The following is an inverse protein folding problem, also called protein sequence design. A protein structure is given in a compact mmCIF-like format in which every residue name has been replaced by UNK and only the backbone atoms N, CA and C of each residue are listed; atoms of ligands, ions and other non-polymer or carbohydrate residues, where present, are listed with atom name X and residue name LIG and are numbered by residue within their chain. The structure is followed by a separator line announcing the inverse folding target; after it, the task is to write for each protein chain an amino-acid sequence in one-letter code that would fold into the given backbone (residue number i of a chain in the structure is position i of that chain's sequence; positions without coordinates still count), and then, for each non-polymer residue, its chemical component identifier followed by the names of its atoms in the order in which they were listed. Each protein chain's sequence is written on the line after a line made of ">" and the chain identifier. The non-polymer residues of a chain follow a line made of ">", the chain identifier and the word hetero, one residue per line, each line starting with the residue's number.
data_IF_314831855532
#
_entry.id   IF_314831855532
#
_cell.length_a   1.000
_cell.length_b   1.000
_cell.length_c   1.000
_cell.angle_alpha   90.00
_cell.angle_beta   90.00
_cell.angle_gamma   90.00
#
_symmetry.space_group_name_H-M   'P 1'
#
loop_
_entity.id
_entity.type
_entity.pdbx_description
1 polymer ?
#
# COMPACT_ATOMS: atom_id res chain seq x y z
N UNK A 1 14.48 -10.62 -9.14
CA UNK A 1 14.59 -9.00 -9.13
C UNK A 1 16.36 -9.11 -7.95
N UNK A 2 16.88 -8.15 -8.22
CA UNK A 2 18.45 -8.44 -7.71
C UNK A 2 18.10 -6.54 -6.73
N UNK A 3 18.94 -6.63 -5.77
CA UNK A 3 19.39 -5.12 -5.37
C UNK A 3 19.46 -4.24 -6.51
N UNK A 4 19.71 -2.77 -6.12
CA UNK A 4 20.44 -1.91 -6.86
C UNK A 4 21.72 -1.79 -6.64
N UNK A 5 22.60 -0.68 -7.35
CA UNK A 5 24.17 -0.68 -7.29
C UNK A 5 24.11 0.16 -5.33
N UNK A 6 23.42 1.10 -5.34
CA UNK A 6 23.40 1.78 -4.07
C UNK A 6 22.63 0.71 -2.75
N UNK A 7 21.57 0.00 -2.96
CA UNK A 7 21.09 -0.66 -1.87
C UNK A 7 21.93 -1.77 -1.62
N UNK A 8 23.03 -2.57 -2.64
CA UNK A 8 23.91 -3.20 -2.25
C UNK A 8 24.98 -2.74 -1.95
N UNK A 9 25.39 -1.37 -1.78
CA UNK A 9 26.38 -0.42 -1.15
C UNK A 9 26.00 -0.57 0.37
N UNK A 10 24.43 -0.39 0.62
CA UNK A 10 23.76 0.04 2.03
C UNK A 10 23.93 -1.70 2.09
N UNK A 11 23.77 -2.64 1.97
CA UNK A 11 24.08 -4.26 2.60
C UNK A 11 25.45 -4.57 2.45
N UNK A 12 25.85 -4.23 2.16
CA UNK A 12 27.53 -4.70 2.11
C UNK A 12 28.00 -3.80 3.63
N UNK A 13 27.83 -2.31 3.63
CA UNK A 13 28.12 -1.63 5.25
C UNK A 13 26.84 -2.23 6.43
N UNK A 14 25.95 -3.27 6.22
CA UNK A 14 25.10 -3.71 7.12
C UNK A 14 25.64 -4.80 7.39
N UNK A 15 26.10 -5.76 6.24
CA UNK A 15 26.96 -6.61 6.53
C UNK A 15 28.31 -6.63 7.67
N UNK A 16 28.63 -6.12 7.16
CA UNK A 16 30.58 -5.56 8.00
C UNK A 16 30.22 -4.87 9.07
N UNK A 17 29.31 -3.84 9.10
CA UNK A 17 28.79 -3.49 10.61
C UNK A 17 28.56 -4.35 11.65
N UNK A 18 27.66 -5.57 11.10
CA UNK A 18 26.73 -6.04 12.16
C UNK A 18 27.43 -7.66 11.73
N UNK A 19 28.68 -7.77 11.36
CA UNK A 19 29.35 -9.33 11.25
C UNK A 19 28.47 -10.05 10.61
N UNK A 20 27.84 -10.06 9.75
CA UNK A 20 26.50 -10.68 9.45
C UNK A 20 25.43 -11.14 9.89
N UNK A 21 25.22 -10.62 10.96
CA UNK A 21 23.89 -10.90 11.99
C UNK A 21 22.64 -10.43 11.17
N UNK A 22 22.87 -8.91 10.22
CA UNK A 22 21.74 -8.27 9.85
C UNK A 22 22.17 -8.31 7.98
N UNK A 23 20.87 -7.82 7.55
CA UNK A 23 20.90 -8.46 5.89
C UNK A 23 19.82 -7.62 5.54
N UNK A 24 19.88 -7.01 4.00
CA UNK A 24 18.92 -6.27 3.73
C UNK A 24 17.97 -8.02 2.36
N UNK A 25 17.06 -7.14 2.12
CA UNK A 25 16.60 -8.20 1.15
C UNK A 25 15.50 -7.03 0.32
N UNK A 26 15.25 -7.75 -0.55
CA UNK A 26 14.46 -6.92 -1.57
C UNK A 26 13.12 -7.20 -0.97
N UNK A 27 12.30 -5.89 -0.48
CA UNK A 27 11.17 -5.46 -0.37
C UNK A 27 10.25 -6.49 -1.15
N UNK A 28 8.79 -6.92 -0.74
CA UNK A 28 8.04 -7.60 -1.27
C UNK A 28 7.36 -6.71 -1.73
N UNK A 29 6.99 -7.46 -3.01
CA UNK A 29 5.73 -6.16 -3.90
C UNK A 29 4.86 -7.28 -4.60
N UNK A 30 3.79 -7.44 -5.11
CA UNK A 30 2.80 -8.17 -5.66
C UNK A 30 2.71 -7.49 -7.38
N UNK A 31 4.40 -7.94 -7.85
CA UNK A 31 4.63 -7.93 -9.59
C UNK A 31 4.41 -9.08 -9.74
N UNK A 32 4.54 -8.58 -11.35
CA UNK A 32 4.33 -10.30 -12.56
C UNK A 32 5.82 -10.61 -12.54
N UNK A 33 6.89 -11.49 -12.49
CA UNK A 33 7.83 -12.17 -12.85
C UNK A 33 7.99 -12.49 -14.42
N UNK A 34 6.61 -13.37 -14.32
CA UNK A 34 6.45 -14.30 -15.40
C UNK A 34 5.09 -13.53 -16.03
N UNK A 35 5.25 -13.62 -17.21
CA UNK A 35 3.87 -13.37 -18.21
C UNK A 35 2.32 -14.18 -17.58
N UNK A 36 0.72 -13.79 -17.79
CA UNK A 36 -0.43 -13.98 -17.29
C UNK A 36 -0.82 -13.47 -18.52
N UNK A 37 -2.41 -14.57 -18.70
CA UNK A 37 -2.90 -14.43 -19.84
C UNK A 37 -3.33 -12.61 -19.53
N UNK A 38 -3.64 -11.79 -20.57
CA UNK A 38 -3.36 -10.10 -20.54
C UNK A 38 -2.84 -9.92 -19.67
N UNK A 39 -1.60 -10.22 -19.03
CA UNK A 39 -0.83 -9.18 -18.17
C UNK A 39 0.54 -9.74 -18.32
N UNK A 40 1.26 -8.14 -18.99
CA UNK A 40 2.93 -9.00 -18.97
C UNK A 40 3.99 -9.12 -17.56
N UNK A 41 4.92 -9.09 -17.78
CA UNK A 41 6.32 -9.09 -16.47
C UNK A 41 6.46 -7.71 -16.71
N UNK A 42 7.06 -7.17 -15.25
CA UNK A 42 7.19 -5.97 -14.69
C UNK A 42 8.30 -4.99 -15.47
N UNK A 43 8.21 -4.15 -15.85
CA UNK A 43 8.46 -3.30 -17.24
C UNK A 43 9.61 -2.49 -16.69
N UNK A 44 9.67 -2.53 -15.35
CA UNK A 44 10.56 -1.56 -14.35
C UNK A 44 10.66 0.37 -14.91
N UNK A 45 9.33 0.30 -15.57
CA UNK A 45 9.20 2.03 -15.83
C UNK A 45 8.75 2.70 -14.90
N UNK A 46 8.46 2.50 -13.90
CA UNK A 46 7.85 3.13 -11.99
C UNK A 46 6.58 4.01 -12.50
N UNK A 47 6.10 2.98 -13.37
CA UNK A 47 4.58 3.66 -13.56
C UNK A 47 3.33 2.93 -12.38
N UNK A 48 3.76 2.37 -10.84
CA UNK A 48 3.14 1.13 -10.79
C UNK A 48 2.10 2.13 -9.70
N UNK A 49 2.54 3.34 -9.49
CA UNK A 49 1.38 4.00 -8.60
C UNK A 49 0.50 4.67 -9.40
N UNK A 50 0.75 5.15 -10.88
CA UNK A 50 -0.49 5.90 -12.29
C UNK A 50 -0.81 4.37 -12.51
N UNK A 51 -1.09 3.22 -11.76
CA UNK A 51 -2.06 2.51 -12.64
C UNK A 51 -0.85 1.66 -13.52
N UNK A 52 -0.18 0.42 -13.57
CA UNK A 52 0.46 -0.38 -14.64
C UNK A 52 0.09 -0.48 -15.57
N UNK A 53 0.56 0.10 -16.87
CA UNK A 53 -0.46 -0.18 -18.10
C UNK A 53 -0.03 -1.66 -18.45
N UNK A 54 0.85 -2.35 -18.17
CA UNK A 54 1.48 -3.57 -18.62
C UNK A 54 0.28 -4.44 -17.69
N UNK A 55 -0.37 -4.20 -16.84
CA UNK A 55 -0.67 -5.35 -15.52
C UNK A 55 0.16 -6.08 -14.66
N UNK A 56 1.83 -5.95 -15.06
CA UNK A 56 2.67 -6.05 -13.94
C UNK A 56 2.39 -6.27 -12.52
N UNK A 57 1.94 -5.13 -12.02
CA UNK A 57 1.71 -4.43 -10.40
C UNK A 57 0.33 -5.20 -10.66
N UNK A 58 0.20 -5.93 -9.36
CA UNK A 58 -1.27 -6.20 -9.02
C UNK A 58 -2.34 -4.92 -8.59
N UNK A 59 -3.14 -4.75 -8.99
CA UNK A 59 -4.37 -4.37 -9.07
C UNK A 59 -5.75 -5.52 -9.34
N UNK A 60 -6.75 -4.96 -8.50
CA UNK A 60 -8.03 -5.79 -8.48
C UNK A 60 -8.66 -4.76 -10.20
N UNK A 61 -8.40 -4.11 -11.05
CA UNK A 61 -8.54 -3.23 -12.22
C UNK A 61 -7.70 -4.17 -13.05
N UNK A 62 -6.64 -4.73 -12.60
CA UNK A 62 -5.83 -5.61 -13.51
C UNK A 62 -5.67 -6.96 -13.56
N UNK A 63 -6.62 -7.21 -12.39
CA UNK A 63 -6.30 -8.90 -11.69
C UNK A 63 -7.68 -9.30 -11.74
N UNK A 64 -8.37 -9.32 -10.69
CA UNK A 64 -9.49 -9.91 -10.03
C UNK A 64 -10.89 -9.60 -10.58
N UNK A 65 -10.96 -8.10 -11.15
CA UNK A 65 -12.27 -7.97 -11.78
C UNK A 65 -12.35 -8.27 -13.14
N UNK A 66 -11.51 -8.17 -14.42
CA UNK A 66 -11.35 -8.81 -15.50
C UNK A 66 -11.87 -10.22 -15.36
N UNK A 67 -11.20 -10.99 -14.33
CA UNK A 67 -11.40 -12.32 -14.18
C UNK A 67 -12.82 -12.71 -13.77
N UNK A 68 -13.10 -11.50 -12.59
CA UNK A 68 -14.69 -12.06 -12.25
C UNK A 68 -15.63 -11.43 -13.00
N UNK A 69 -15.45 -10.44 -14.41
CA UNK A 69 -16.46 -10.45 -15.40
C UNK A 69 -16.58 -10.97 -16.37
N UNK A 70 -15.24 -11.83 -16.55
CA UNK A 70 -15.84 -13.19 -17.31
C UNK A 70 -16.35 -14.55 -17.08
N UNK A 71 -16.78 -14.56 -15.70
CA UNK A 71 -17.39 -15.62 -15.20
C UNK A 71 -19.20 -15.19 -15.66
N UNK A 72 -19.18 -13.92 -16.09
CA UNK A 72 -20.95 -13.53 -16.33
C UNK A 72 -21.51 -13.23 -14.67
N UNK A 73 -20.79 -13.72 -14.08
CA UNK A 73 -21.49 -13.31 -12.31
C UNK A 73 -21.34 -11.98 -11.50
N UNK A 74 -20.65 -11.18 -12.18
CA UNK A 74 -20.39 -10.13 -11.68
C UNK A 74 -21.42 -8.99 -11.51
N UNK A 75 -21.83 -7.89 -11.21
CA UNK A 75 -22.43 -7.36 -11.52
C UNK A 75 -21.61 -5.81 -10.82
N UNK A 76 -20.79 -4.79 -11.89
CA UNK A 76 -20.10 -3.54 -11.13
C UNK A 76 -20.80 -2.59 -11.27
N UNK A 77 -21.08 -1.78 -10.22
CA UNK A 77 -21.92 -0.90 -10.38
C UNK A 77 -21.08 0.46 -9.68
N UNK A 78 -20.43 0.90 -10.74
CA UNK A 78 -19.81 2.41 -10.46
C UNK A 78 -20.63 3.40 -10.17
N UNK A 79 -20.00 4.56 -9.64
CA UNK A 79 -21.04 5.67 -9.55
C UNK A 79 -21.57 5.44 -8.02
N UNK A 80 -21.96 4.57 -7.79
CA UNK A 80 -22.82 3.90 -6.39
C UNK A 80 -21.76 4.09 -4.91
N UNK A 81 -22.83 5.04 -3.95
CA UNK A 81 -21.96 5.45 -2.93
C UNK A 81 -22.91 4.60 -2.06
N UNK A 82 -22.75 3.78 -1.47
CA UNK A 82 -23.14 3.07 -0.33
C UNK A 82 -23.19 4.20 1.11
N UNK A 83 -24.22 3.97 1.40
CA UNK A 83 -24.73 4.97 2.29
C UNK A 83 -24.76 4.62 3.82
N UNK A 84 -25.48 3.50 4.20
CA UNK A 84 -25.70 2.72 5.40
C UNK A 84 -26.01 1.28 5.10
N UNK A 85 -26.10 0.79 6.18
CA UNK A 85 -26.05 -0.87 6.37
C UNK A 85 -27.98 -0.79 6.82
N UNK A 86 -28.40 -1.71 6.32
CA UNK A 86 -29.42 -2.29 6.80
C UNK A 86 -29.61 -3.24 7.41
N UNK A 87 -30.40 -3.39 9.03
CA UNK A 87 -30.32 -3.90 10.08
C UNK A 87 -31.44 -4.50 9.86
N UNK A 88 -31.48 -5.87 9.95
CA UNK A 88 -32.98 -7.08 10.68
C UNK A 88 -32.58 -7.01 11.82
N UNK A 89 -33.61 -6.68 12.37
CA UNK A 89 -33.85 -7.04 13.99
C UNK A 89 -34.69 -8.47 14.49
N UNK A 90 -35.60 -8.66 13.52
CA UNK A 90 -35.61 -10.19 13.84
C UNK A 90 -35.09 -11.48 13.22
N UNK A 91 -34.13 -11.11 12.31
CA UNK A 91 -33.00 -11.69 12.24
C UNK A 91 -31.60 -11.47 12.63
N UNK A 92 -31.75 -10.26 13.52
CA UNK A 92 -30.29 -10.16 13.89
C UNK A 92 -28.99 -10.19 12.99
N UNK A 93 -29.06 -9.59 12.12
CA UNK A 93 -28.34 -9.18 11.02
C UNK A 93 -28.58 -8.32 9.90
N UNK A 94 -27.32 -8.09 9.21
CA UNK A 94 -27.51 -7.34 8.21
C UNK A 94 -27.67 -7.33 7.13
N UNK A 95 -28.97 -7.06 6.43
CA UNK A 95 -29.85 -7.87 5.27
C UNK A 95 -29.39 -6.60 3.94
N UNK A 96 -29.60 -6.09 3.92
CA UNK A 96 -29.13 -4.85 3.12
C UNK A 96 -27.95 -3.64 3.09
N UNK A 97 -27.58 -3.40 1.69
CA UNK A 97 -27.32 -1.97 1.76
C UNK A 97 -27.89 -0.92 1.08
N UNK A 98 -27.91 0.43 1.21
CA UNK A 98 -28.22 1.45 1.10
C UNK A 98 -27.50 2.11 0.43
N UNK A 99 -27.92 2.44 -1.44
CA UNK A 99 -26.97 2.88 -2.04
C UNK A 99 -27.46 4.50 -2.28
N UNK A 100 -26.75 5.57 -3.05
CA UNK A 100 -27.29 6.67 -3.78
C UNK A 100 -26.60 6.52 -5.28
N UNK A 101 -27.47 6.59 -6.00
CA UNK A 101 -26.58 7.00 -7.36
C UNK A 101 -26.03 8.14 -7.41
N UNK A 102 -24.16 8.57 -7.44
CA UNK A 102 -24.00 9.45 -7.42
C UNK A 102 -24.04 10.50 -8.68
N UNK A 103 -24.90 10.49 -9.63
CA UNK A 103 -25.38 11.25 -10.72
C UNK A 103 -26.54 11.63 -10.23
N UNK A 104 -27.61 10.87 -10.29
CA UNK A 104 -28.77 10.57 -10.18
C UNK A 104 -29.81 11.40 -9.23
N UNK A 105 -28.48 10.93 -7.68
CA UNK A 105 -29.26 10.97 -6.18
C UNK A 105 -30.22 10.04 -5.84
N UNK A 106 -30.50 9.28 -6.80
CA UNK A 106 -31.66 8.04 -6.30
C UNK A 106 -30.91 7.66 -5.14
N UNK A 107 -31.85 6.92 -4.14
CA UNK A 107 -31.42 6.12 -3.51
C UNK A 107 -32.01 4.96 -4.07
N UNK A 108 -31.72 3.21 -3.62
CA UNK A 108 -31.84 2.23 -4.32
C UNK A 108 -31.70 1.42 -2.60
N UNK A 109 -32.20 0.35 -2.24
CA UNK A 109 -31.61 -0.85 -1.41
C UNK A 109 -31.12 -2.18 -2.38
N UNK A 110 -30.62 -2.70 -1.90
CA UNK A 110 -29.85 -4.40 -2.21
C UNK A 110 -29.49 -5.28 -1.25
N UNK A 111 -30.05 -6.18 -1.26
CA UNK A 111 -30.12 -7.33 -0.35
C UNK A 111 -29.14 -8.56 -0.77
N UNK A 112 -28.49 -9.10 0.12
CA UNK A 112 -28.04 -10.34 -0.15
C UNK A 112 -27.97 -10.93 1.46
N UNK A 113 -27.62 -12.70 0.76
CA UNK A 113 -27.36 -13.38 2.01
C UNK A 113 -25.83 -12.97 2.89
N UNK A 114 -24.83 -13.04 2.36
CA UNK A 114 -23.66 -12.00 2.79
C UNK A 114 -23.54 -10.87 2.46
N UNK A 115 -22.83 -9.71 3.28
CA UNK A 115 -22.14 -8.45 2.91
C UNK A 115 -21.14 -8.52 3.24
N UNK A 116 -19.89 -8.07 2.31
CA UNK A 116 -18.43 -7.67 2.72
C UNK A 116 -18.16 -6.17 2.56
N UNK A 117 -18.08 -5.97 3.95
CA UNK A 117 -17.44 -4.41 4.06
C UNK A 117 -16.06 -4.09 3.78
N UNK A 118 -15.82 -3.74 2.30
CA UNK A 118 -14.46 -3.69 2.00
C UNK A 118 -14.41 -1.92 1.77
N UNK A 119 -14.66 -1.01 2.51
CA UNK A 119 -14.66 0.65 2.07
C UNK A 119 -12.85 1.17 2.96
N UNK A 120 -12.02 -0.03 3.35
CA UNK A 120 -11.20 0.44 4.21
C UNK A 120 -11.21 0.62 5.49
N UNK A 121 -10.37 1.09 5.99
CA UNK A 121 -10.12 1.23 8.06
C UNK A 121 -11.52 2.77 7.65
N UNK A 122 -11.19 3.87 7.82
CA UNK A 122 -12.26 5.18 8.00
C UNK A 122 -13.12 4.99 7.45
N UNK A 123 -13.54 4.47 6.07
CA UNK A 123 -15.05 4.47 5.39
C UNK A 123 -16.09 3.27 5.89
N UNK A 124 -15.42 2.39 6.63
CA UNK A 124 -15.96 0.92 7.07
C UNK A 124 -16.41 1.69 8.48
N UNK A 125 -15.90 1.95 9.04
CA UNK A 125 -16.10 2.33 10.24
C UNK A 125 -17.32 3.58 10.25
N UNK A 126 -16.79 4.70 9.79
CA UNK A 126 -17.92 5.33 10.01
C UNK A 126 -19.50 4.91 8.73
N UNK A 127 -19.08 3.92 7.88
CA UNK A 127 -20.49 3.37 7.44
C UNK A 127 -21.27 2.75 8.99
N UNK A 128 -20.17 1.95 9.39
CA UNK A 128 -21.08 1.17 10.85
C UNK A 128 -21.31 2.54 11.69
N UNK A 129 -20.82 3.41 11.92
CA UNK A 129 -21.21 4.56 12.61
C UNK A 129 -22.43 4.80 12.37
N UNK A 130 -22.37 5.70 11.12
CA UNK A 130 -23.77 5.83 10.51
C UNK A 130 -25.10 4.62 10.51
N UNK A 131 -24.87 3.86 10.57
CA UNK A 131 -25.90 2.73 10.45
C UNK A 131 -26.06 2.49 11.93
N UNK A 132 -26.72 3.71 12.72
CA UNK A 132 -27.12 3.63 13.99
C UNK A 132 -28.59 2.85 13.85
N UNK A 133 -29.18 2.16 14.78
CA UNK A 133 -30.55 1.70 15.10
C UNK A 133 -30.79 1.68 16.52
N UNK A 134 -32.00 1.65 16.98
CA UNK A 134 -32.42 1.31 17.99
C UNK A 134 -31.85 0.41 19.09
N UNK A 135 -31.57 -0.78 18.25
CA UNK A 135 -30.69 -1.76 18.82
C UNK A 135 -28.76 -1.49 18.99
N UNK A 136 -28.24 -0.77 18.01
CA UNK A 136 -27.30 0.16 18.04
C UNK A 136 -27.12 1.42 17.83
N UNK A 137 -27.85 2.03 19.03
CA UNK A 137 -27.31 3.38 19.21
C UNK A 137 -26.23 4.18 18.80
N UNK A 138 -25.00 3.76 19.40
CA UNK A 138 -23.47 4.35 18.64
C UNK A 138 -22.97 3.46 17.23
N UNK A 139 -23.97 3.11 15.99
CA UNK A 139 -23.53 2.40 15.28
C UNK A 139 -23.43 0.50 15.48
N UNK A 140 -23.33 0.18 14.32
CA UNK A 140 -23.55 -1.39 13.87
C UNK A 140 -22.51 -2.01 14.61
N UNK A 141 -22.08 -2.82 15.33
CA UNK A 141 -21.24 -3.53 15.90
C UNK A 141 -20.57 -3.06 17.26
N UNK A 142 -21.11 -2.16 18.06
CA UNK A 142 -20.67 -0.69 18.79
C UNK A 142 -20.84 -1.74 20.40
N UNK A 143 -21.14 -2.79 20.45
CA UNK A 143 -20.95 -3.38 21.80
C UNK A 143 -20.34 -3.45 22.96
N UNK A 144 -19.35 -3.18 21.98
CA UNK A 144 -17.77 -3.27 22.99
C UNK A 144 -17.31 -1.77 23.38
N UNK A 145 -18.13 -0.56 23.10
CA UNK A 145 -17.59 0.38 22.96
C UNK A 145 -16.22 1.02 22.13
N UNK A 146 -15.83 0.39 21.42
CA UNK A 146 -14.58 0.13 20.88
C UNK A 146 -14.67 0.89 19.20
N UNK A 147 -16.18 0.58 19.00
CA UNK A 147 -16.46 1.34 17.41
C UNK A 147 -16.28 2.51 17.58
N UNK A 148 -15.21 2.98 16.43
CA UNK A 148 -14.31 4.38 16.21
C UNK A 148 -13.23 4.82 16.54
N UNK A 149 -12.97 3.84 17.70
CA UNK A 149 -11.57 4.31 18.34
C UNK A 149 -10.48 3.01 18.34
N UNK A 150 -9.23 3.71 18.62
CA UNK A 150 -8.04 2.76 18.60
C UNK A 150 -7.36 2.71 17.11
N UNK A 151 -7.84 3.68 16.12
CA UNK A 151 -6.78 3.86 15.01
C UNK A 151 -5.33 4.10 15.17
N UNK A 152 -4.60 3.00 14.45
CA UNK A 152 -3.38 3.14 15.01
C UNK A 152 -3.12 3.14 13.17
N UNK A 153 -1.62 3.98 12.92
CA UNK A 153 -0.93 3.97 11.81
C UNK A 153 0.56 3.46 11.91
N UNK A 154 1.22 3.07 10.91
CA UNK A 154 2.34 2.73 10.79
C UNK A 154 3.04 3.93 11.73
N UNK A 155 4.43 3.50 12.30
CA UNK A 155 5.97 4.71 13.02
C UNK A 155 6.14 5.79 11.14
N UNK A 156 5.25 6.33 10.90
CA UNK A 156 5.36 6.84 10.19
C UNK A 156 6.88 8.36 9.97
N UNK A 157 7.37 8.20 9.18
CA UNK A 157 8.54 9.58 8.50
C UNK A 157 9.47 8.93 10.18
N UNK A 158 9.45 7.96 10.73
CA UNK A 158 10.69 7.70 11.10
C UNK A 158 11.54 6.80 10.95
N UNK A 159 13.25 7.78 9.92
CA UNK A 159 13.88 6.95 9.60
C UNK A 159 14.94 7.65 8.67
N UNK A 160 15.91 7.10 8.35
CA UNK A 160 17.12 8.05 7.70
C UNK A 160 17.30 8.55 5.96
N UNK A 161 17.45 9.36 5.97
CA UNK A 161 17.74 9.89 4.19
C UNK A 161 19.61 10.46 4.23
N UNK A 162 19.96 9.78 3.35
CA UNK A 162 21.47 10.26 2.73
C UNK A 162 21.53 10.18 1.29
N UNK A 163 22.60 10.93 1.11
CA UNK A 163 23.26 10.88 0.06
C UNK A 163 24.58 9.93 -0.55
N UNK A 164 24.20 9.03 -1.31
CA UNK A 164 25.47 8.25 -1.67
C UNK A 164 26.58 8.93 -2.55
N UNK A 165 27.48 9.48 -2.17
CA UNK A 165 28.46 10.14 -2.66
C UNK A 165 29.85 8.87 -3.01
N UNK A 166 29.67 7.96 -3.45
CA UNK A 166 30.63 7.02 -4.62
C UNK A 166 29.89 7.14 -5.80
N UNK A 167 31.29 7.85 -5.93
CA UNK A 167 31.29 7.94 -7.73
C UNK A 167 31.46 6.51 -8.55
N UNK A 168 32.27 5.94 -8.15
CA UNK A 168 32.34 4.76 -8.90
C UNK A 168 30.92 3.97 -9.44
N UNK A 169 29.64 4.91 -8.87
CA UNK A 169 28.33 4.12 -8.93
C UNK A 169 27.52 5.33 -10.17
N UNK A 170 28.54 6.13 -10.46
CA UNK A 170 27.94 7.23 -11.37
C UNK A 170 28.12 6.31 -13.02
N UNK A 171 28.76 5.75 -13.41
CA UNK A 171 28.77 5.23 -14.76
C UNK A 171 27.44 3.91 -14.71
N UNK A 172 27.20 3.75 -13.70
CA UNK A 172 26.31 2.56 -13.77
C UNK A 172 24.36 2.86 -14.13
N UNK A 173 24.39 2.85 -15.32
CA UNK A 173 22.85 3.53 -15.93
C UNK A 173 21.63 2.26 -15.78
N UNK A 174 20.84 2.66 -15.27
CA UNK A 174 19.82 2.01 -14.85
C UNK A 174 18.76 2.22 -15.64
N UNK A 175 17.50 1.06 -16.57
CA UNK A 175 16.90 1.60 -17.23
C UNK A 175 15.50 1.42 -16.39
N UNK A 176 15.06 2.32 -15.79
CA UNK A 176 13.17 2.16 -14.74
C UNK A 176 13.92 1.70 -13.41
N UNK A 177 13.26 2.07 -12.59
CA UNK A 177 13.53 1.32 -11.11
C UNK A 177 12.27 0.39 -11.28
N UNK A 178 13.06 -0.52 -10.31
CA UNK A 178 12.19 -1.49 -9.30
C UNK A 178 11.31 -0.98 -8.40
N UNK A 179 10.08 -1.33 -8.67
CA UNK A 179 9.30 -0.69 -7.89
C UNK A 179 9.12 -1.19 -6.31
N UNK A 180 9.85 -1.77 -5.97
CA UNK A 180 10.08 -2.12 -4.54
C UNK A 180 11.16 -2.01 -3.95
N UNK A 181 11.50 -1.11 -2.91
CA UNK A 181 13.31 -0.75 -2.48
C UNK A 181 13.69 -2.35 -1.43
N UNK A 182 13.64 -1.96 -0.54
CA UNK A 182 14.52 -3.18 0.31
C UNK A 182 13.92 -3.44 1.78
N UNK A 183 14.11 -4.23 2.35
CA UNK A 183 13.44 -4.63 3.38
C UNK A 183 14.83 -5.32 4.39
N UNK A 184 14.85 -4.73 5.81
CA UNK A 184 15.85 -4.97 6.41
C UNK A 184 14.94 -5.27 7.74
N UNK A 185 14.68 -6.74 8.02
CA UNK A 185 13.65 -7.56 8.90
C UNK A 185 14.22 -7.53 10.06
N UNK A 186 13.40 -7.42 11.42
CA UNK A 186 13.15 -7.13 12.59
C UNK A 186 14.97 -6.69 12.76
N UNK A 187 14.63 -5.77 13.30
CA UNK A 187 16.35 -5.14 13.10
C UNK A 187 16.81 -5.26 14.73
N UNK A 188 15.97 -5.21 15.73
CA UNK A 188 16.31 -5.25 16.62
C UNK A 188 15.73 -6.44 17.54
N UNK A 189 16.19 -6.83 19.07
CA UNK A 189 15.56 -8.19 20.44
C UNK A 189 16.10 -8.84 19.03
N UNK A 190 16.79 -9.39 18.48
CA UNK A 190 17.46 -10.56 18.03
C UNK A 190 18.87 -11.26 18.63
N UNK A 191 18.92 -12.71 18.24
CA UNK A 191 20.31 -12.78 18.45
C UNK A 191 21.16 -12.72 19.92
N UNK A 192 20.14 -12.40 20.91
CA UNK A 192 20.51 -11.78 22.91
C UNK A 192 20.95 -10.21 22.46
N UNK A 193 20.52 -9.62 21.46
CA UNK A 193 20.53 -7.86 20.99
C UNK A 193 19.10 -7.51 22.21
N UNK A 194 19.17 -7.61 23.12
CA UNK A 194 18.17 -7.38 24.42
C UNK A 194 18.21 -5.18 24.24
N UNK A 195 16.67 -5.23 24.58
CA UNK A 195 16.69 -3.50 24.81
C UNK A 195 15.81 -3.37 25.64
N UNK A 196 15.48 -2.21 26.53
CA UNK A 196 14.65 -1.88 26.85
C UNK A 196 12.89 -1.97 26.39
N UNK A 197 12.79 -2.34 25.47
CA UNK A 197 11.57 -2.25 24.95
C UNK A 197 11.33 -4.03 24.49
N UNK A 198 9.61 -4.26 23.94
CA UNK A 198 9.57 -5.42 24.00
C UNK A 198 9.11 -5.34 22.26
N UNK A 199 9.71 -6.09 21.49
CA UNK A 199 9.39 -6.54 20.21
C UNK A 199 10.64 -6.12 19.15
N UNK A 200 10.47 -5.60 18.25
CA UNK A 200 11.55 -5.10 17.46
C UNK A 200 10.69 -4.71 15.83
N UNK A 201 11.92 -4.34 15.41
CA UNK A 201 11.33 -3.16 14.26
C UNK A 201 11.89 -3.41 12.52
N UNK A 202 11.19 -2.96 11.81
CA UNK A 202 12.04 -3.42 10.88
C UNK A 202 12.16 -1.99 9.62
N UNK A 203 12.92 -2.13 8.86
CA UNK A 203 13.45 -0.99 7.86
C UNK A 203 12.78 -1.49 6.05
N UNK A 204 12.18 -0.33 6.38
CA UNK A 204 11.65 -0.24 4.77
C UNK A 204 12.76 0.61 4.07
N UNK A 205 13.14 0.72 2.62
CA UNK A 205 13.77 2.15 2.43
C UNK A 205 14.23 1.50 0.40
N UNK A 206 14.28 2.86 0.16
CA UNK A 206 14.95 2.59 -1.57
C UNK A 206 15.97 3.53 -2.03
N UNK A 207 16.85 2.79 -2.97
CA UNK A 207 18.29 3.94 -3.19
C UNK A 207 17.36 4.08 -4.41
N UNK A 208 17.52 5.22 -4.92
CA UNK A 208 17.49 5.84 -6.44
C UNK A 208 18.09 7.15 -6.98
N UNK A 209 18.66 6.85 -7.95
CA UNK A 209 19.41 8.20 -8.96
C UNK A 209 18.26 9.43 -8.26
N UNK A 210 18.63 10.43 -7.65
CA UNK A 210 17.97 11.95 -8.38
C UNK A 210 17.89 12.08 -9.90
N UNK A 211 16.30 12.67 -10.01
CA UNK A 211 16.04 12.53 -11.21
C UNK A 211 15.80 14.41 -11.34
N UNK A 212 16.15 14.83 -12.69
CA UNK A 212 16.85 16.26 -12.85
C UNK A 212 15.29 17.25 -12.11
N UNK A 213 14.24 16.95 -11.73
CA UNK A 213 13.43 17.46 -11.17
C UNK A 213 13.40 17.35 -9.76
N UNK A 214 13.74 16.87 -8.84
CA UNK A 214 14.52 17.06 -7.68
C UNK A 214 15.60 17.96 -7.66
N UNK A 215 16.69 17.72 -8.64
CA UNK A 215 17.49 18.71 -8.13
C UNK A 215 16.97 19.98 -8.92
N UNK A 216 16.56 20.07 -9.84
CA UNK A 216 15.94 21.87 -9.85
C UNK A 216 15.35 22.26 -8.06
N UNK A 217 14.70 21.39 -8.10
CA UNK A 217 14.26 22.09 -6.41
C UNK A 217 15.00 22.28 -5.38
N UNK A 218 16.05 21.40 -5.28
CA UNK A 218 17.25 21.99 -4.32
C UNK A 218 18.54 22.91 -4.74
N UNK A 219 18.72 22.44 -5.81
CA UNK A 219 19.97 23.37 -6.38
C UNK A 219 19.71 24.68 -6.83
N UNK A 220 18.14 24.86 -7.14
CA UNK A 220 17.59 26.50 -7.22
C UNK A 220 18.03 26.29 -8.69
N UNK A 221 17.72 27.86 -9.35
CA UNK A 221 17.79 28.23 -10.81
C UNK A 221 18.68 28.84 -11.03
N UNK A 222 19.80 28.87 -12.25
CA UNK A 222 20.97 29.67 -13.12
C UNK A 222 21.88 28.77 -13.07
N UNK A 223 22.80 30.06 -12.69
CA UNK A 223 24.52 29.34 -13.03
C UNK A 223 24.37 28.51 -12.29
N UNK A 224 24.18 28.33 -10.99
CA UNK A 224 24.70 27.07 -10.40
C UNK A 224 24.02 25.91 -10.22
N UNK A 225 23.07 25.99 -11.20
CA UNK A 225 22.20 24.33 -11.82
C UNK A 225 23.22 23.88 -12.29
N UNK A 226 23.63 24.38 -13.52
CA UNK A 226 25.06 23.68 -14.29
C UNK A 226 25.96 23.59 -13.95
N UNK A 227 27.19 24.03 -12.34
CA UNK A 227 28.18 23.84 -11.83
C UNK A 227 28.21 23.00 -10.97
N UNK A 228 27.01 21.72 -10.11
CA UNK A 228 26.47 21.35 -9.79
C UNK A 228 25.57 19.65 -10.25
#
# INVERSE_FOLDING_TARGET
>A
MSLNCGEELVAGRLRNHFDGRRRIIIGRSAHLTQALPGRSPCQYRNACWMGCPWGGYFSSQSSTLPAAMATGRLTLMPYTIVSELVYDKDRKRVSAVRVMDAVTMKTTEFSAPIIFLCASTLNSTWLLMRSATDVWPDGLGSSSGELGHNLMDHHFRIGAEGIIRDQSLDDKYYFGRRPTGFYIPRYRNLFGDKRDYVRGFGYQGSASRLGWQRAVRELGVGADFKDR
#
